data_IF_708715913231
#
_entry.id   IF_708715913231
#
_cell.length_a   1.000
_cell.length_b   1.000
_cell.length_c   1.000
_cell.angle_alpha   90.00
_cell.angle_beta   90.00
_cell.angle_gamma   90.00
#
_symmetry.space_group_name_H-M   'P 1'
#
loop_
_entity.id
_entity.type
_entity.pdbx_description
1 polymer ?
#
# COMPACT_ATOMS: atom_id res chain seq x y z
N UNK A 1 11.78 39.85 0.15
CA UNK A 1 13.24 39.01 0.40
C UNK A 1 14.03 38.60 -0.26
N UNK A 2 15.47 38.48 -0.42
CA UNK A 2 15.88 37.87 -1.44
C UNK A 2 16.18 36.30 -1.16
N UNK A 3 16.71 35.57 -2.41
CA UNK A 3 16.89 34.08 -2.36
C UNK A 3 17.80 33.53 -0.76
N UNK A 4 19.21 34.51 -1.15
CA UNK A 4 19.73 34.10 -0.13
C UNK A 4 19.46 34.55 1.54
N UNK A 5 18.45 35.54 1.69
CA UNK A 5 18.09 35.72 2.81
C UNK A 5 17.00 34.93 3.29
N UNK A 6 16.12 33.87 2.05
CA UNK A 6 15.18 33.02 2.36
C UNK A 6 16.22 31.80 3.11
N UNK A 7 17.01 31.38 2.34
CA UNK A 7 18.01 30.54 2.45
C UNK A 7 18.51 30.24 4.20
N UNK A 8 18.96 31.54 4.84
CA UNK A 8 18.90 32.00 6.25
C UNK A 8 18.50 31.65 6.89
N UNK A 9 16.84 32.39 6.50
CA UNK A 9 15.46 31.96 7.30
C UNK A 9 14.56 30.38 7.49
N UNK A 10 15.30 29.90 6.61
CA UNK A 10 15.06 28.35 6.47
C UNK A 10 16.29 27.78 7.41
N UNK A 11 16.96 27.95 7.35
CA UNK A 11 18.17 26.71 8.05
C UNK A 11 18.12 27.70 9.52
N UNK A 12 17.64 28.51 9.80
CA UNK A 12 17.32 28.99 11.45
C UNK A 12 15.96 28.81 11.80
N UNK A 13 15.28 28.42 10.95
CA UNK A 13 13.61 28.30 11.11
C UNK A 13 12.73 29.72 11.82
N UNK A 14 13.35 30.53 11.06
CA UNK A 14 12.62 31.93 11.44
C UNK A 14 11.61 32.11 10.15
N UNK A 15 10.90 31.10 9.11
CA UNK A 15 10.38 31.28 8.50
C UNK A 15 9.02 31.07 9.09
N UNK A 16 8.71 30.02 9.97
CA UNK A 16 7.85 29.35 10.77
C UNK A 16 7.39 30.43 11.65
N UNK A 17 5.91 30.61 11.94
CA UNK A 17 5.52 31.34 12.80
C UNK A 17 5.68 31.15 14.46
N UNK A 18 6.17 31.92 15.11
CA UNK A 18 6.51 30.96 16.55
C UNK A 18 5.29 30.29 17.29
N UNK A 19 3.82 30.66 17.33
CA UNK A 19 2.86 30.57 17.73
C UNK A 19 2.09 29.17 17.00
N UNK A 20 2.92 28.35 16.05
CA UNK A 20 2.20 27.77 14.88
C UNK A 20 2.22 25.91 15.77
N UNK A 21 1.49 25.44 15.91
CA UNK A 21 1.66 24.20 16.70
C UNK A 21 2.08 23.22 15.26
N UNK A 22 3.19 22.25 15.58
CA UNK A 22 3.62 21.22 14.90
C UNK A 22 3.53 20.96 13.77
N UNK A 23 4.13 21.43 12.73
CA UNK A 23 4.19 20.28 11.37
C UNK A 23 4.62 19.27 11.80
N UNK A 24 4.39 18.23 11.39
CA UNK A 24 5.03 16.77 11.74
C UNK A 24 4.48 16.38 10.06
N UNK A 25 5.45 16.23 9.67
CA UNK A 25 5.66 14.99 8.06
C UNK A 25 6.04 14.13 8.78
N UNK A 26 5.19 12.62 8.73
CA UNK A 26 5.25 11.48 8.63
C UNK A 26 6.82 11.32 8.33
N UNK A 27 7.85 10.94 9.01
CA UNK A 27 9.44 10.66 8.63
C UNK A 27 9.70 9.20 8.03
N UNK A 28 9.25 9.48 6.84
CA UNK A 28 8.98 8.17 5.84
C UNK A 28 10.77 8.38 5.22
N UNK A 29 11.81 7.52 5.06
CA UNK A 29 13.01 7.45 4.70
C UNK A 29 13.45 7.81 3.42
N UNK A 30 11.74 7.02 2.72
CA UNK A 30 11.84 7.79 0.65
C UNK A 30 10.82 9.06 0.82
N UNK A 31 11.68 10.34 0.12
CA UNK A 31 10.92 11.25 0.47
C UNK A 31 9.66 11.14 -1.16
N UNK A 32 10.15 10.30 -1.32
CA UNK A 32 8.24 10.02 -2.61
C UNK A 32 7.36 9.81 -1.86
N UNK A 33 7.36 8.91 -1.07
CA UNK A 33 6.15 9.09 -0.01
C UNK A 33 5.88 10.30 0.76
N UNK A 34 6.61 10.42 1.46
CA UNK A 34 6.81 11.65 2.05
C UNK A 34 5.81 13.01 1.40
N UNK A 35 6.53 12.67 -0.10
CA UNK A 35 5.37 14.09 -0.67
C UNK A 35 4.32 13.47 -1.23
N UNK A 36 4.05 11.87 -1.19
CA UNK A 36 2.67 11.47 -1.56
C UNK A 36 1.92 11.91 -0.48
N UNK A 37 2.14 11.60 0.97
CA UNK A 37 1.43 11.86 1.94
C UNK A 37 1.18 13.32 2.13
N UNK A 38 1.90 14.52 1.63
CA UNK A 38 1.88 15.79 2.08
C UNK A 38 0.56 16.03 0.81
N UNK A 39 0.83 15.28 -0.78
CA UNK A 39 -0.77 15.33 -1.37
C UNK A 39 -1.90 15.10 -1.12
N UNK A 40 -1.71 13.77 -0.45
CA UNK A 40 -3.03 12.97 -0.31
C UNK A 40 -3.54 13.24 1.00
N UNK A 41 -2.89 14.23 1.56
CA UNK A 41 -3.53 14.65 2.98
C UNK A 41 -3.76 16.19 3.05
N UNK A 42 -3.54 17.11 1.91
CA UNK A 42 -3.72 18.43 1.87
C UNK A 42 -3.16 19.23 2.34
N UNK A 43 -2.15 18.92 2.64
CA UNK A 43 -0.89 19.88 4.14
C UNK A 43 -0.40 21.13 3.01
N UNK A 44 -0.79 21.18 2.11
CA UNK A 44 -0.53 22.88 1.38
C UNK A 44 -0.97 23.85 2.20
N UNK A 45 -2.52 23.98 2.62
CA UNK A 45 -3.22 24.66 3.12
C UNK A 45 -2.98 25.04 4.74
N UNK A 46 -2.13 23.93 5.33
CA UNK A 46 -1.75 23.66 6.91
C UNK A 46 -0.44 24.46 6.19
N UNK A 47 0.38 24.20 5.63
CA UNK A 47 1.61 25.02 5.08
C UNK A 47 1.50 26.64 5.25
N UNK A 48 0.64 26.88 4.26
CA UNK A 48 0.21 28.65 4.45
C UNK A 48 -0.03 29.49 5.43
N UNK A 49 -0.91 28.36 6.40
CA UNK A 49 -1.10 29.18 8.01
C UNK A 49 0.04 29.12 8.79
N UNK A 50 0.91 28.19 8.40
CA UNK A 50 1.96 28.34 9.69
C UNK A 50 3.81 28.93 9.31
N UNK A 51 3.43 29.19 8.34
CA UNK A 51 4.54 30.28 7.63
C UNK A 51 4.66 31.82 7.69
N UNK A 52 5.47 32.33 8.06
CA UNK A 52 5.11 34.19 8.15
C UNK A 52 4.58 34.63 6.60
N UNK A 53 3.73 35.76 6.79
CA UNK A 53 3.67 36.27 5.64
C UNK A 53 4.79 36.80 4.28
N UNK A 54 5.43 37.30 5.04
CA UNK A 54 6.52 38.16 3.98
C UNK A 54 7.14 37.34 3.55
N UNK A 55 7.32 35.94 4.18
CA UNK A 55 8.53 34.78 3.53
C UNK A 55 7.30 34.29 2.62
N UNK A 56 5.85 33.75 2.60
CA UNK A 56 5.00 33.58 1.93
C UNK A 56 5.24 34.11 0.60
N UNK A 57 4.72 35.47 0.51
CA UNK A 57 4.96 36.57 -0.47
C UNK A 57 6.41 36.37 -1.69
N UNK A 58 7.41 36.21 -0.89
CA UNK A 58 8.55 36.37 -1.31
C UNK A 58 8.74 34.77 -2.07
N UNK A 59 8.40 33.91 -1.36
CA UNK A 59 8.60 32.60 -1.77
C UNK A 59 7.59 32.40 -3.09
N UNK A 60 6.81 32.73 -3.43
CA UNK A 60 5.58 32.64 -4.30
C UNK A 60 6.30 33.05 -5.29
N UNK A 61 7.30 34.53 -5.27
CA UNK A 61 7.49 34.46 -6.53
C UNK A 61 9.01 33.80 -7.13
N UNK A 62 9.00 33.28 -6.33
CA UNK A 62 10.43 32.78 -6.59
C UNK A 62 10.41 31.45 -7.84
N UNK A 63 10.76 31.00 -8.47
CA UNK A 63 11.27 30.20 -9.99
C UNK A 63 11.53 29.13 -9.03
N UNK A 64 10.93 27.88 -9.92
CA UNK A 64 10.08 26.44 -9.23
C UNK A 64 11.76 25.95 -8.82
N UNK A 65 12.70 25.88 -9.32
CA UNK A 65 13.92 25.64 -8.85
C UNK A 65 14.48 25.90 -7.91
N UNK A 66 14.31 27.36 -7.54
CA UNK A 66 14.70 27.75 -5.63
C UNK A 66 13.74 27.51 -4.74
N UNK A 67 12.30 27.26 -5.27
CA UNK A 67 11.82 26.73 -4.17
C UNK A 67 11.77 25.34 -3.79
N UNK A 68 12.40 24.61 -4.75
CA UNK A 68 13.05 22.96 -4.72
C UNK A 68 14.29 23.02 -3.09
N UNK A 69 15.43 23.95 -3.74
CA UNK A 69 16.07 24.52 -2.67
C UNK A 69 16.05 24.37 -1.75
N UNK A 70 14.99 25.39 -1.48
CA UNK A 70 14.44 25.95 -0.07
C UNK A 70 14.01 24.93 0.22
N UNK A 71 13.16 24.03 -0.53
CA UNK A 71 12.45 22.47 0.26
C UNK A 71 13.54 21.78 0.84
N UNK A 72 14.48 21.54 -0.16
CA UNK A 72 15.45 20.74 0.66
C UNK A 72 16.07 20.83 1.76
N UNK A 73 16.36 22.00 2.32
CA UNK A 73 16.55 22.72 3.26
C UNK A 73 15.66 22.50 4.49
N UNK A 74 14.77 22.31 4.00
CA UNK A 74 13.20 22.03 5.13
C UNK A 74 13.04 20.88 5.52
N UNK A 75 13.47 20.94 6.76
CA UNK A 75 13.40 19.21 6.94
C UNK A 75 12.06 19.00 7.70
N UNK A 76 10.99 19.71 8.01
CA UNK A 76 9.70 19.85 7.79
C UNK A 76 8.97 19.64 6.77
N UNK A 77 9.30 19.83 5.63
CA UNK A 77 8.50 19.19 4.29
C UNK A 77 7.27 20.42 4.43
N UNK A 78 7.24 21.45 5.34
CA UNK A 78 6.35 22.74 4.84
C UNK A 78 6.60 23.43 3.50
N UNK A 79 7.62 23.78 3.10
CA UNK A 79 7.58 24.17 1.77
C UNK A 79 8.12 23.10 0.82
N UNK A 80 8.09 22.20 1.07
CA UNK A 80 7.92 21.27 -0.15
C UNK A 80 6.60 21.16 -0.52
N UNK A 81 5.24 21.42 0.58
CA UNK A 81 4.15 21.06 0.02
C UNK A 81 3.56 22.49 -0.61
N UNK A 82 4.18 23.62 -0.51
CA UNK A 82 4.09 24.72 -0.97
C UNK A 82 4.61 24.53 -2.93
N UNK A 83 5.56 24.18 -2.22
CA UNK A 83 6.74 23.74 -3.72
C UNK A 83 5.56 22.66 -4.65
N UNK A 84 4.97 22.20 -4.03
CA UNK A 84 4.18 20.77 -4.78
C UNK A 84 2.96 21.58 -5.46
N UNK A 85 2.07 22.64 -4.93
CA UNK A 85 1.51 22.88 -5.15
C UNK A 85 1.91 23.73 -6.16
N UNK A 86 2.28 24.68 -6.15
CA UNK A 86 3.10 25.17 -7.21
C UNK A 86 3.59 24.57 -8.65
N UNK A 87 4.31 23.18 -8.60
CA UNK A 87 4.49 22.51 -9.40
C UNK A 87 3.17 21.87 -10.20
N UNK A 88 1.59 21.62 -9.55
CA UNK A 88 0.59 21.44 -10.22
C UNK A 88 -0.40 22.29 -10.58
N UNK A 89 0.11 23.90 -10.50
CA UNK A 89 -0.32 25.03 -11.51
C UNK A 89 0.96 25.03 -12.46
N UNK A 90 1.55 24.70 -12.57
CA UNK A 90 2.84 24.91 -13.79
C UNK A 90 2.88 24.24 -15.06
N UNK A 91 2.19 22.56 -13.93
CA UNK A 91 2.59 21.40 -15.25
C UNK A 91 3.73 20.48 -14.58
N UNK A 92 3.71 19.44 -13.75
CA UNK A 92 4.72 18.65 -13.34
C UNK A 92 5.43 18.22 -13.97
N UNK A 93 4.81 18.01 -15.39
CA UNK A 93 5.45 16.36 -16.52
C UNK A 93 6.79 17.17 -16.69
N UNK A 94 6.89 17.95 -16.80
CA UNK A 94 8.19 18.61 -17.28
C UNK A 94 9.69 19.19 -16.40
N UNK A 95 9.14 18.13 -15.27
CA UNK A 95 9.49 17.78 -13.96
C UNK A 95 10.21 16.65 -13.86
N UNK A 96 9.49 15.44 -14.62
CA UNK A 96 9.38 14.52 -14.44
C UNK A 96 11.02 13.38 -14.72
N UNK A 97 11.49 14.37 -15.45
CA UNK A 97 13.03 13.98 -16.29
C UNK A 97 14.36 15.51 -15.60
N UNK A 98 13.64 16.33 -14.73
CA UNK A 98 14.60 17.05 -14.41
C UNK A 98 15.75 16.33 -13.53
N UNK A 99 17.19 17.08 -13.50
CA UNK A 99 18.66 17.21 -13.31
C UNK A 99 18.28 17.22 -11.31
N UNK A 100 17.59 18.15 -11.17
CA UNK A 100 17.21 18.48 -9.85
C UNK A 100 16.33 17.27 -8.96
N UNK A 101 17.10 16.75 -8.35
CA UNK A 101 16.28 15.37 -7.97
C UNK A 101 15.21 15.62 -6.99
N UNK A 102 15.08 16.70 -6.04
CA UNK A 102 14.04 17.09 -5.25
C UNK A 102 12.84 17.48 -6.60
N UNK A 103 12.93 18.19 -7.11
CA UNK A 103 12.02 18.35 -8.05
C UNK A 103 11.42 17.28 -8.69
N UNK A 104 12.53 16.40 -9.76
CA UNK A 104 12.04 14.94 -9.68
C UNK A 104 11.00 14.05 -9.07
N UNK A 105 11.80 13.76 -7.72
CA UNK A 105 10.67 13.52 -7.04
C UNK A 105 9.11 14.04 -6.71
N UNK A 106 9.21 15.20 -6.18
CA UNK A 106 8.09 15.24 -6.07
C UNK A 106 6.85 15.46 -7.05
N UNK A 107 8.10 15.81 -8.54
CA UNK A 107 6.72 15.33 -9.80
C UNK A 107 6.30 13.94 -9.88
N UNK A 108 7.60 13.14 -9.82
CA UNK A 108 6.70 11.78 -9.68
C UNK A 108 6.07 11.25 -8.46
N UNK A 109 6.14 11.89 -7.38
CA UNK A 109 5.35 11.83 -5.97
C UNK A 109 3.07 12.32 -6.82
N UNK A 110 3.54 13.69 -7.45
CA UNK A 110 2.49 14.26 -7.81
C UNK A 110 1.70 13.11 -8.78
N UNK A 111 2.45 12.90 -9.83
CA UNK A 111 2.41 12.03 -10.59
C UNK A 111 1.54 10.32 -10.47
N UNK A 112 2.30 10.12 -9.24
CA UNK A 112 1.32 8.61 -8.52
C UNK A 112 0.51 8.99 -8.00
N UNK A 113 0.18 10.10 -7.60
CA UNK A 113 -1.00 10.01 -6.46
C UNK A 113 -2.20 10.60 -7.61
N UNK A 114 -2.01 11.16 -8.69
CA UNK A 114 -2.66 11.55 -9.95
C UNK A 114 -2.92 10.46 -10.93
N UNK A 115 -2.23 9.21 -10.36
CA UNK A 115 -2.41 7.91 -11.67
C UNK A 115 -1.94 8.37 -12.67
N UNK A 116 -0.95 8.80 -12.91
CA UNK A 116 -0.46 9.22 -14.33
C UNK A 116 0.73 8.12 -14.40
N UNK A 117 0.06 7.02 -15.76
CA UNK A 117 1.12 6.10 -16.13
C UNK A 117 2.19 6.62 -17.34
N UNK A 118 2.18 7.51 -17.58
CA UNK A 118 3.21 7.81 -18.73
C UNK A 118 4.84 7.67 -17.63
N UNK A 119 4.69 7.79 -16.54
CA UNK A 119 5.96 8.14 -15.70
C UNK A 119 6.77 6.57 -15.62
N UNK A 120 5.76 5.02 -15.97
CA UNK A 120 6.03 3.80 -16.24
C UNK A 120 6.94 3.40 -17.23
N UNK A 121 7.06 3.58 -17.94
CA UNK A 121 7.76 3.14 -19.78
C UNK A 121 9.20 3.39 -18.83
N UNK A 122 9.93 4.43 -18.45
CA UNK A 122 10.92 4.43 -17.81
C UNK A 122 11.38 4.35 -16.79
N UNK A 123 10.50 3.77 -15.81
CA UNK A 123 10.55 3.79 -14.26
C UNK A 123 11.88 3.03 -14.01
N UNK A 124 12.39 3.38 -12.64
CA UNK A 124 13.51 2.73 -12.00
C UNK A 124 12.35 1.38 -11.24
N UNK A 125 12.94 0.43 -10.48
CA UNK A 125 12.22 -0.52 -9.94
C UNK A 125 11.63 0.52 -8.18
N UNK A 126 12.41 1.28 -8.43
CA UNK A 126 11.78 2.02 -7.00
C UNK A 126 10.97 2.79 -7.15
N UNK A 127 10.71 3.57 -8.49
CA UNK A 127 9.40 4.42 -8.91
C UNK A 127 8.40 3.11 -9.10
N UNK A 128 8.50 2.09 -9.73
CA UNK A 128 7.66 0.97 -10.14
C UNK A 128 7.09 0.75 -8.33
N UNK A 129 7.83 0.66 -7.87
CA UNK A 129 7.60 -0.43 -6.26
C UNK A 129 6.81 0.95 -5.77
N UNK A 130 6.83 2.30 -6.02
CA UNK A 130 5.99 3.35 -4.99
C UNK A 130 5.00 3.11 -5.90
N UNK A 131 4.72 3.50 -7.34
CA UNK A 131 3.67 3.55 -7.42
C UNK A 131 2.68 2.38 -7.32
N UNK A 132 3.11 0.89 -7.39
CA UNK A 132 2.80 -0.03 -7.35
C UNK A 132 1.46 -0.12 -6.12
N UNK A 133 2.38 0.32 -5.04
CA UNK A 133 2.28 0.13 -3.60
C UNK A 133 1.09 1.73 -3.49
N UNK A 134 1.10 2.79 -3.82
CA UNK A 134 0.66 3.81 -4.05
C UNK A 134 -0.60 4.36 -4.44
N UNK A 135 -0.87 3.36 -5.58
CA UNK A 135 -1.77 3.92 -6.92
C UNK A 135 -2.67 2.19 -7.46
N UNK A 136 -3.98 2.44 -8.01
CA UNK A 136 -4.18 1.49 -8.84
C UNK A 136 -3.26 1.58 -10.43
N UNK A 137 -2.89 0.25 -10.67
CA UNK A 137 -2.06 0.53 -12.11
C UNK A 137 -3.35 0.01 -12.97
N UNK A 138 -3.44 0.81 -14.19
CA UNK A 138 -4.22 0.69 -15.30
C UNK A 138 -3.65 -0.71 -15.92
N UNK A 139 -4.89 -1.74 -16.42
CA UNK A 139 -4.81 -2.79 -16.64
C UNK A 139 -3.71 -2.73 -18.19
N UNK A 140 -4.13 -2.03 -19.14
CA UNK A 140 -2.60 -1.56 -20.09
C UNK A 140 -1.58 -1.87 -19.45
N UNK A 141 -0.96 -1.50 -18.17
CA UNK A 141 0.50 -1.46 -17.91
C UNK A 141 0.87 -2.17 -17.12
N UNK A 142 -0.02 -3.10 -16.60
CA UNK A 142 0.78 -4.11 -15.50
C UNK A 142 1.42 -5.18 -15.93
N UNK A 143 2.14 -5.08 -17.35
CA UNK A 143 2.70 -6.05 -18.04
C UNK A 143 4.24 -5.12 -17.61
N UNK A 144 4.25 -3.80 -17.49
CA UNK A 144 5.36 -3.22 -16.77
C UNK A 144 6.00 -3.82 -15.61
N UNK A 145 5.63 -4.46 -14.85
CA UNK A 145 5.37 -4.92 -13.58
C UNK A 145 5.53 -6.30 -13.56
N UNK A 146 5.41 -7.55 -14.24
CA UNK A 146 5.45 -8.46 -14.49
C UNK A 146 6.80 -9.28 -14.76
N UNK A 147 7.69 -8.40 -14.11
CA UNK A 147 9.11 -8.95 -13.81
C UNK A 147 9.17 -9.94 -12.77
N UNK A 148 9.85 -11.24 -13.03
CA UNK A 148 9.94 -11.90 -11.72
C UNK A 148 11.12 -11.62 -10.54
N UNK A 149 12.02 -11.07 -10.45
CA UNK A 149 12.50 -10.56 -9.33
C UNK A 149 11.71 -9.14 -9.21
N UNK A 150 11.44 -8.56 -9.88
CA UNK A 150 10.80 -6.97 -8.96
C UNK A 150 9.53 -7.45 -8.36
N UNK A 151 8.92 -8.34 -8.74
CA UNK A 151 7.15 -9.04 -8.33
C UNK A 151 7.79 -10.08 -6.85
N UNK A 152 9.19 -11.03 -6.77
CA UNK A 152 9.33 -11.10 -5.76
C UNK A 152 9.86 -10.18 -4.69
N UNK A 153 10.71 -9.27 -4.74
CA UNK A 153 10.89 -8.19 -3.99
C UNK A 153 9.73 -7.48 -3.62
N UNK A 154 8.72 -7.25 -4.54
CA UNK A 154 7.66 -6.64 -4.04
C UNK A 154 6.56 -7.23 -3.40
N UNK A 155 6.78 -8.25 -3.04
CA UNK A 155 5.60 -9.37 -2.11
C UNK A 155 6.27 -9.23 -0.88
N UNK A 156 7.97 -9.96 -0.96
CA UNK A 156 8.54 -10.02 0.18
C UNK A 156 8.38 -8.16 0.92
N UNK A 157 8.89 -7.38 0.07
CA UNK A 157 8.75 -5.92 0.67
C UNK A 157 7.28 -5.96 1.50
N UNK A 158 6.14 -5.73 0.94
CA UNK A 158 4.87 -6.33 1.37
C UNK A 158 4.39 -6.92 2.48
N UNK A 159 5.68 -7.80 2.81
CA UNK A 159 5.34 -8.31 4.05
C UNK A 159 6.12 -7.75 5.11
N UNK A 160 7.04 -7.51 5.02
CA UNK A 160 8.08 -6.67 5.91
C UNK A 160 8.19 -5.49 6.36
N UNK A 161 7.35 -4.61 5.68
CA UNK A 161 6.94 -3.31 6.21
C UNK A 161 6.22 -3.49 6.50
N UNK A 162 6.01 -2.32 7.74
CA UNK A 162 4.56 -2.33 8.59
C UNK A 162 3.92 -1.11 7.95
N UNK A 163 3.28 -1.99 6.66
CA UNK A 163 2.43 -0.70 6.22
C UNK A 163 1.49 -1.77 6.13
N UNK A 164 -0.09 -0.73 6.24
CA UNK A 164 -1.16 -1.43 5.50
C UNK A 164 -1.81 -1.67 4.12
N UNK A 165 -1.71 -3.20 4.02
CA UNK A 165 -1.95 -3.87 2.44
C UNK A 165 -3.60 -2.71 2.08
N UNK A 166 -3.15 -1.95 1.65
CA UNK A 166 -4.22 -1.32 0.64
C UNK A 166 -5.37 -1.95 0.20
N UNK A 167 -6.33 -1.88 -0.20
CA UNK A 167 -7.16 -2.48 -1.19
C UNK A 167 -6.85 -1.79 -2.84
N UNK A 168 -6.10 -1.46 -3.52
CA UNK A 168 -5.42 -1.83 -4.51
C UNK A 168 -4.25 -2.26 -5.15
N UNK A 169 -3.53 -2.30 -3.70
CA UNK A 169 -2.44 -3.32 -3.48
C UNK A 169 -3.05 -4.80 -4.08
N UNK A 170 -4.39 -5.39 -2.96
CA UNK A 170 -4.39 -6.41 -3.42
C UNK A 170 -5.48 -6.37 -4.71
N UNK A 171 -5.93 -5.63 -5.20
CA UNK A 171 -6.44 -5.32 -6.62
C UNK A 171 -5.70 -5.61 -7.98
N UNK A 172 -4.25 -4.99 -7.84
CA UNK A 172 -2.83 -4.72 -8.69
C UNK A 172 -2.80 -6.63 -8.69
N UNK A 173 -2.63 -7.01 -7.33
CA UNK A 173 -1.78 -8.27 -7.44
C UNK A 173 -2.88 -9.72 -7.76
N UNK A 174 -4.61 -9.11 -7.56
CA UNK A 174 -5.49 -9.97 -8.25
C UNK A 174 -5.43 -10.26 -9.69
N UNK A 175 -5.64 -8.70 -10.53
CA UNK A 175 -5.14 -8.89 -11.21
C UNK A 175 -4.03 -8.71 -12.42
N UNK A 176 -2.84 -8.58 -11.94
CA UNK A 176 -1.83 -9.63 -12.86
C UNK A 176 -2.04 -11.31 -12.24
N UNK A 177 -2.25 -11.89 -11.36
CA UNK A 177 -2.96 -13.26 -10.91
C UNK A 177 -3.68 -13.64 -12.41
N UNK A 178 -4.46 -12.89 -12.71
CA UNK A 178 -6.37 -12.72 -13.81
C UNK A 178 -5.57 -13.40 -15.69
N UNK A 179 -4.35 -12.15 -14.98
CA UNK A 179 -3.53 -11.95 -16.71
C UNK A 179 -2.14 -12.65 -17.10
N UNK A 180 -2.61 -13.86 -15.85
CA UNK A 180 -1.05 -14.85 -15.99
C UNK A 180 0.35 -14.09 -15.97
N UNK A 181 0.04 -12.87 -15.50
CA UNK A 181 1.80 -11.84 -15.00
C UNK A 181 2.23 -12.42 -13.52
N UNK A 182 1.18 -12.84 -12.99
CA UNK A 182 2.13 -13.32 -11.50
C UNK A 182 1.28 -14.91 -11.19
N UNK A 183 2.62 -16.09 -11.54
CA UNK A 183 2.30 -17.19 -11.00
C UNK A 183 1.98 -16.92 -9.31
N UNK A 184 1.07 -17.24 -8.52
CA UNK A 184 0.95 -17.55 -7.17
C UNK A 184 1.73 -18.63 -6.48
N UNK A 185 1.92 -20.20 -7.23
CA UNK A 185 3.04 -21.11 -7.22
C UNK A 185 3.93 -20.60 -6.56
N UNK A 186 4.92 -19.82 -7.58
CA UNK A 186 6.24 -19.40 -7.16
C UNK A 186 6.04 -18.63 -5.55
N UNK A 187 5.33 -18.16 -5.65
CA UNK A 187 5.20 -16.89 -4.44
C UNK A 187 4.17 -17.69 -3.03
N UNK A 188 3.95 -18.68 -3.07
CA UNK A 188 3.64 -19.19 -1.36
C UNK A 188 3.69 -18.72 -0.57
N UNK A 189 4.82 -18.37 0.07
CA UNK A 189 5.30 -18.10 1.26
C UNK A 189 4.42 -16.19 1.59
N UNK A 190 4.35 -15.68 0.17
CA UNK A 190 3.60 -14.59 0.74
C UNK A 190 1.82 -14.92 0.70
N UNK A 191 1.22 -15.17 -0.20
CA UNK A 191 -0.32 -15.88 0.28
C UNK A 191 -0.23 -16.75 1.18
N UNK A 192 0.82 -17.32 2.07
CA UNK A 192 0.29 -17.99 3.30
C UNK A 192 0.81 -17.13 5.00
N UNK A 193 1.54 -16.60 4.56
CA UNK A 193 1.37 -14.79 5.87
C UNK A 193 0.56 -14.19 5.06
N UNK A 194 0.12 -13.70 4.39
CA UNK A 194 -1.23 -12.85 4.43
C UNK A 194 -2.53 -13.04 5.07
N UNK A 195 -2.56 -14.86 4.42
CA UNK A 195 -3.72 -15.49 4.97
C UNK A 195 -3.49 -15.46 6.83
N UNK A 196 -2.31 -15.83 6.98
CA UNK A 196 -2.02 -15.55 8.47
C UNK A 196 -2.44 -14.82 9.16
N UNK A 197 -2.12 -13.38 9.05
CA UNK A 197 -2.28 -12.19 9.34
C UNK A 197 -3.50 -11.69 9.39
N UNK A 198 -4.07 -12.14 7.81
CA UNK A 198 -5.66 -11.39 7.72
C UNK A 198 -6.31 -11.76 8.78
N UNK A 199 -6.94 -11.06 9.59
CA UNK A 199 -8.04 -11.79 10.70
C UNK A 199 -9.64 -12.25 10.10
N UNK A 200 -9.61 -11.50 8.92
CA UNK A 200 -11.32 -12.34 8.15
C UNK A 200 -11.05 -12.05 6.61
N UNK A 201 -11.44 -13.06 5.96
CA UNK A 201 -10.87 -13.31 4.54
C UNK A 201 -12.31 -13.21 4.18
N UNK A 202 -12.76 -11.98 3.67
CA UNK A 202 -13.70 -10.88 2.63
C UNK A 202 -13.26 -10.19 2.23
N UNK A 203 -14.64 -9.95 0.96
CA UNK A 203 -14.25 -8.54 -0.02
C UNK A 203 -13.06 -9.14 -0.75
N UNK A 204 -11.83 -8.04 -0.92
CA UNK A 204 -10.99 -8.28 -2.09
C UNK A 204 -9.68 -9.64 -1.48
N UNK A 205 -9.65 -9.33 -0.60
CA UNK A 205 -9.00 -10.64 -0.12
C UNK A 205 -9.45 -11.97 -0.45
N UNK A 206 -10.83 -12.00 -0.40
CA UNK A 206 -11.14 -13.51 -1.24
C UNK A 206 -11.01 -13.74 -2.59
N UNK A 207 -11.48 -12.29 -3.19
CA UNK A 207 -11.17 -12.72 -4.99
C UNK A 207 -9.77 -12.82 -4.90
N UNK A 208 -8.61 -12.23 -4.14
CA UNK A 208 -7.83 -12.77 -4.40
C UNK A 208 -7.56 -14.05 -4.33
N UNK A 209 -7.65 -14.81 -2.96
CA UNK A 209 -7.64 -16.03 -2.72
C UNK A 209 -8.09 -16.72 -3.83
N UNK A 210 -9.19 -16.50 -3.76
CA UNK A 210 -10.00 -17.18 -4.76
C UNK A 210 -9.42 -17.12 -6.28
N UNK A 211 -8.89 -16.24 -7.22
CA UNK A 211 -7.89 -15.91 -8.24
C UNK A 211 -6.81 -17.01 -8.03
N UNK A 212 -5.85 -16.70 -6.84
CA UNK A 212 -4.57 -17.46 -6.39
C UNK A 212 -4.87 -18.65 -6.66
N UNK A 213 -5.70 -19.44 -5.99
CA UNK A 213 -6.36 -20.90 -5.78
C UNK A 213 -6.73 -21.47 -7.21
N UNK A 214 -7.75 -20.66 -7.78
CA UNK A 214 -8.06 -21.08 -9.38
C UNK A 214 -6.75 -21.81 -9.80
N UNK A 215 -5.66 -20.49 -9.93
CA UNK A 215 -4.32 -20.33 -10.92
C UNK A 215 -3.65 -21.05 -10.28
N UNK A 216 -3.17 -21.52 -9.04
CA UNK A 216 -2.12 -22.62 -8.32
C UNK A 216 -3.11 -23.41 -7.16
N UNK A 217 -3.96 -24.23 -7.74
CA UNK A 217 -4.69 -25.21 -6.78
C UNK A 217 -3.94 -25.79 -5.63
N UNK A 218 -2.69 -26.18 -5.60
CA UNK A 218 -1.68 -26.67 -5.00
C UNK A 218 -1.44 -25.93 -3.46
N UNK A 219 -1.83 -24.01 -3.86
CA UNK A 219 -1.95 -22.96 -2.97
C UNK A 219 -3.20 -23.53 -1.37
N UNK A 220 -4.08 -23.93 -2.23
CA UNK A 220 -4.80 -24.42 -0.79
C UNK A 220 -4.30 -25.28 0.28
N UNK A 221 -3.15 -26.45 -0.58
CA UNK A 221 -2.93 -27.25 0.71
C UNK A 221 -1.98 -27.00 1.59
N UNK A 222 -1.48 -26.00 1.01
CA UNK A 222 -0.31 -24.44 2.27
C UNK A 222 -1.53 -23.80 3.15
N UNK A 223 -2.41 -23.01 2.40
CA UNK A 223 -3.80 -22.85 3.61
C UNK A 223 -3.96 -23.15 4.57
N UNK A 224 -4.52 -24.52 3.93
CA UNK A 224 -5.07 -25.49 4.68
C UNK A 224 -4.03 -25.84 6.04
N UNK A 225 -2.76 -26.02 6.12
CA UNK A 225 -1.86 -26.66 6.57
C UNK A 225 -1.81 -25.32 8.06
N UNK A 226 -2.54 -24.05 7.55
CA UNK A 226 -2.30 -23.02 8.86
C UNK A 226 -3.12 -23.75 10.22
N UNK A 227 -2.44 -23.27 11.57
CA UNK A 227 -3.09 -23.83 12.46
C UNK A 227 -4.01 -22.50 13.13
N UNK A 228 -5.43 -23.18 13.01
CA UNK A 228 -6.81 -22.38 13.01
C UNK A 228 -7.34 -22.97 14.84
N UNK A 229 -7.52 -22.10 15.48
CA UNK A 229 -8.51 -22.58 16.64
C UNK A 229 -9.66 -22.55 16.72
N UNK A 230 -10.07 -23.56 16.13
CA UNK A 230 -11.84 -23.81 16.34
C UNK A 230 -12.71 -24.88 17.05
N UNK A 231 -11.43 -25.19 18.20
CA UNK A 231 -12.34 -26.25 19.10
C UNK A 231 -12.57 -25.41 20.14
N UNK A 232 -13.56 -26.91 20.86
CA UNK A 232 -14.86 -26.12 21.76
C UNK A 232 -14.19 -25.67 23.09
N UNK A 233 -12.98 -25.75 23.25
CA UNK A 233 -12.38 -25.27 24.51
C UNK A 233 -11.56 -24.38 24.23
N UNK A 234 -11.22 -23.73 23.19
CA UNK A 234 -10.86 -21.99 23.02
C UNK A 234 -12.03 -21.67 22.71
N UNK A 235 -12.84 -21.75 22.31
CA UNK A 235 -14.52 -21.00 21.97
C UNK A 235 -14.43 -20.57 23.87
N UNK A 236 -14.80 -21.41 25.03
CA UNK A 236 -14.62 -21.42 26.20
C UNK A 236 -13.39 -19.89 26.62
N UNK A 237 -12.70 -20.61 26.34
CA UNK A 237 -11.10 -19.77 26.81
C UNK A 237 -11.06 -18.77 26.18
N UNK A 238 -11.05 -18.33 24.65
CA UNK A 238 -10.80 -17.46 23.95
C UNK A 238 -11.53 -17.08 22.88
N UNK A 239 -12.81 -16.73 23.23
CA UNK A 239 -13.99 -16.41 22.16
C UNK A 239 -13.59 -15.51 20.51
N UNK A 240 -13.03 -14.61 21.28
CA UNK A 240 -12.94 -13.60 20.21
C UNK A 240 -11.85 -14.86 19.10
N UNK A 241 -10.36 -14.70 19.74
CA UNK A 241 -10.00 -15.71 18.47
C UNK A 241 -10.43 -16.92 17.79
N UNK A 242 -10.98 -17.62 18.82
CA UNK A 242 -12.13 -18.47 18.22
C UNK A 242 -13.14 -18.01 17.30
N UNK A 243 -13.73 -17.13 17.41
CA UNK A 243 -14.96 -16.30 16.23
C UNK A 243 -14.31 -16.08 14.71
N UNK A 244 -13.02 -15.73 15.07
CA UNK A 244 -11.57 -15.00 14.09
C UNK A 244 -10.86 -16.45 12.94
N UNK A 245 -10.89 -17.51 13.85
CA UNK A 245 -10.14 -18.82 13.08
C UNK A 245 -11.68 -20.02 12.73
N UNK A 246 -12.64 -19.22 13.04
CA UNK A 246 -13.96 -20.19 12.88
C UNK A 246 -14.56 -19.90 11.69
N UNK A 247 -13.99 -18.63 11.03
CA UNK A 247 -14.66 -17.61 10.23
C UNK A 247 -13.52 -17.32 8.74
N UNK A 248 -12.17 -17.58 9.32
CA UNK A 248 -11.26 -18.12 8.31
C UNK A 248 -11.48 -19.14 7.54
N UNK A 249 -11.50 -20.19 8.61
CA UNK A 249 -12.30 -21.71 8.26
C UNK A 249 -13.29 -22.12 7.44
N UNK A 250 -14.19 -21.32 7.48
CA UNK A 250 -15.03 -21.46 7.14
C UNK A 250 -15.02 -20.48 5.40
N UNK A 251 -14.38 -19.89 5.38
CA UNK A 251 -14.14 -18.83 4.10
C UNK A 251 -12.84 -19.79 3.47
N UNK A 252 -11.97 -20.74 3.77
CA UNK A 252 -11.32 -21.71 3.25
C UNK A 252 -11.77 -22.80 2.88
N UNK A 253 -13.00 -23.71 3.10
CA UNK A 253 -13.97 -24.39 3.00
C UNK A 253 -14.64 -23.71 1.80
N UNK A 254 -15.28 -22.64 1.76
CA UNK A 254 -15.66 -21.79 0.37
C UNK A 254 -15.12 -22.03 -0.53
N UNK A 255 -14.41 -21.34 -0.87
CA UNK A 255 -13.05 -21.11 -1.02
C UNK A 255 -12.81 -22.91 -2.00
N UNK A 256 -12.55 -23.93 -1.30
CA UNK A 256 -12.34 -25.03 -1.41
C UNK A 256 -13.50 -25.38 -2.39
N UNK A 257 -14.69 -25.19 -2.50
CA UNK A 257 -16.41 -25.73 -3.04
C UNK A 257 -15.60 -24.84 -4.31
N UNK A 258 -15.94 -24.17 -4.43
CA UNK A 258 -15.81 -23.09 -5.61
C UNK A 258 -14.43 -23.36 -6.65
N UNK A 259 -13.43 -24.04 -6.06
CA UNK A 259 -12.37 -23.71 -6.73
C UNK A 259 -11.91 -25.18 -7.27
N UNK A 260 -13.26 -25.80 -7.25
CA UNK A 260 -12.85 -27.67 -7.76
C UNK A 260 -11.59 -28.22 -7.33
N UNK A 261 -11.16 -28.15 -6.07
CA UNK A 261 -9.76 -29.02 -5.78
C UNK A 261 -10.06 -30.13 -5.54
N UNK A 262 -8.63 -30.82 -5.99
CA UNK A 262 -8.58 -32.13 -6.32
C UNK A 262 -8.42 -32.64 -4.91
N UNK A 263 -8.92 -34.05 -4.79
CA UNK A 263 -8.41 -34.65 -3.09
C UNK A 263 -7.53 -35.07 -3.14
N UNK A 264 -6.78 -34.87 -2.09
CA UNK A 264 -5.56 -35.13 -1.61
C UNK A 264 -5.63 -35.48 0.03
N UNK A 265 -4.73 -35.94 0.79
CA UNK A 265 -4.66 -36.21 1.86
C UNK A 265 -4.78 -35.56 3.04
N UNK A 266 -4.34 -33.67 2.65
CA UNK A 266 -4.56 -32.79 2.88
C UNK A 266 -6.08 -32.12 3.25
N UNK A 267 -5.93 -32.25 1.61
CA UNK A 267 -7.99 -31.88 1.48
C UNK A 267 -8.82 -32.76 2.16
N UNK A 268 -9.15 -34.25 2.41
CA UNK A 268 -9.21 -34.84 3.41
C UNK A 268 -9.38 -34.93 4.29
N UNK A 269 -7.99 -34.62 5.14
CA UNK A 269 -8.06 -33.88 6.14
C UNK A 269 -8.67 -32.79 7.03
N UNK A 270 -8.50 -31.72 5.71
CA UNK A 270 -9.51 -30.38 5.85
C UNK A 270 -11.24 -30.81 5.59
N UNK A 271 -11.35 -31.74 5.18
CA UNK A 271 -12.86 -31.88 5.32
C UNK A 271 -13.81 -32.76 6.00
N UNK A 272 -12.71 -33.86 6.72
CA UNK A 272 -13.05 -34.25 7.79
C UNK A 272 -13.61 -33.19 9.32
N UNK A 273 -12.70 -32.19 9.02
CA UNK A 273 -12.29 -31.15 10.11
C UNK A 273 -13.42 -30.54 9.82
N UNK A 274 -13.79 -30.01 8.58
CA UNK A 274 -14.68 -29.50 8.60
C UNK A 274 -16.43 -29.72 8.93
N UNK A 275 -16.31 -31.26 8.12
CA UNK A 275 -17.84 -32.08 9.08
C UNK A 275 -18.02 -32.12 10.44
N UNK A 276 -16.69 -32.55 11.01
CA UNK A 276 -16.83 -32.43 12.43
C UNK A 276 -17.06 -31.21 13.14
N UNK A 277 -16.13 -29.83 12.55
CA UNK A 277 -17.04 -28.50 13.11
C UNK A 277 -18.17 -28.50 12.67
N UNK A 278 -18.63 -28.33 11.38
CA UNK A 278 -20.06 -28.39 11.29
C UNK A 278 -21.62 -28.96 12.16
N UNK A 279 -21.42 -30.10 12.60
CA UNK A 279 -21.94 -30.81 13.55
C UNK A 279 -21.77 -30.46 14.74
N UNK A 280 -20.78 -30.36 15.32
CA UNK A 280 -20.83 -29.83 17.12
C UNK A 280 -20.95 -28.24 16.59
N UNK A 281 -21.32 -27.74 15.70
CA UNK A 281 -21.96 -25.99 15.57
C UNK A 281 -23.21 -25.77 15.03
N UNK A 282 -23.90 -26.58 14.59
CA UNK A 282 -24.95 -27.25 13.79
C UNK A 282 -26.29 -26.16 14.43
N UNK A 283 -26.27 -26.13 15.61
CA UNK A 283 -27.31 -25.00 15.84
C UNK A 283 -26.81 -23.77 16.47
N UNK A 284 -25.80 -23.62 16.32
CA UNK A 284 -25.47 -22.18 16.02
C UNK A 284 -25.46 -21.02 15.53
N UNK A 285 -26.22 -20.20 15.75
CA UNK A 285 -26.86 -19.08 15.25
C UNK A 285 -25.54 -18.19 14.62
N UNK A 286 -24.30 -18.01 15.27
CA UNK A 286 -23.36 -17.15 14.90
C UNK A 286 -22.49 -17.96 13.77
N UNK A 287 -22.53 -19.48 13.60
CA UNK A 287 -21.57 -19.61 12.14
C UNK A 287 -22.93 -19.84 11.22
N UNK A 288 -23.69 -19.80 11.24
CA UNK A 288 -25.15 -20.23 10.35
C UNK A 288 -25.31 -18.84 9.07
N UNK A 289 -24.92 -17.97 9.33
CA UNK A 289 -25.16 -16.56 8.96
C UNK A 289 -23.44 -16.34 8.12
N UNK A 290 -22.24 -17.02 8.29
CA UNK A 290 -21.38 -16.65 8.03
C UNK A 290 -20.72 -16.99 6.16
#
# INVERSE_FOLDING_TARGET
MNFEEMKQDVIKRSFIKSDSTYFIPTADPNKINAYIDLIKYGSARIAHTVITTSFHESFASLQIEQKAQLSELDEELILASLTIESLLDAGYKDHLHNKNTTLKDMATAIAIVFEDANILKDADEKTLYTYFVNARVPHENLELFSNPHFLSLTLDKLLSEERVIFTWIIQNITQMIRDSLLDPSAHKTFFSELFRTQKYIQGEHATLFFEAITASPKLFEDLAKTKLVIDPFNRQTDFSQWLQDSAKFLSLAKLREISNIRETKIVRAFDQKLRVFQEIYKHDRSIMQS
#
